data_IF_364468829213
#
_entry.id   IF_364468829213
#
_cell.length_a   1.000
_cell.length_b   1.000
_cell.length_c   1.000
_cell.angle_alpha   90.00
_cell.angle_beta   90.00
_cell.angle_gamma   90.00
#
_symmetry.space_group_name_H-M   'P 1'
#
loop_
_entity.id
_entity.type
_entity.pdbx_description
1 polymer ?
#
# COMPACT_ATOMS: atom_id res chain seq x y z
N UNK A 1 -20.58 91.03 -4.34
CA UNK A 1 -19.61 89.85 -3.96
C UNK A 1 -20.26 88.55 -3.74
N UNK A 2 -20.34 87.85 -5.07
CA UNK A 2 -21.03 86.24 -5.46
C UNK A 2 -19.92 85.48 -4.74
N UNK A 3 -20.02 84.52 -3.60
CA UNK A 3 -19.40 83.54 -3.10
C UNK A 3 -19.78 82.24 -4.25
N UNK A 4 -19.31 81.60 -4.79
CA UNK A 4 -19.17 80.33 -5.83
C UNK A 4 -18.57 78.77 -4.78
N UNK A 5 -19.71 78.10 -4.29
CA UNK A 5 -19.33 77.49 -3.74
C UNK A 5 -19.24 76.13 -4.84
N UNK A 6 -17.98 75.22 -4.52
CA UNK A 6 -18.07 74.21 -5.81
C UNK A 6 -17.98 72.78 -4.72
N UNK A 7 -18.86 72.15 -5.01
CA UNK A 7 -19.09 70.93 -5.04
C UNK A 7 -18.58 70.04 -5.74
N UNK A 8 -17.93 69.91 -4.78
CA UNK A 8 -16.69 68.25 -5.05
C UNK A 8 -17.62 66.92 -4.98
N UNK A 9 -17.96 66.53 -5.24
CA UNK A 9 -18.51 65.18 -5.63
C UNK A 9 -17.64 63.83 -5.89
N UNK A 10 -17.44 62.87 -4.73
CA UNK A 10 -16.51 62.07 -4.72
C UNK A 10 -17.37 61.06 -5.13
N UNK A 11 -17.20 60.44 -6.45
CA UNK A 11 -17.73 59.23 -6.65
C UNK A 11 -16.75 57.66 -6.39
N UNK A 12 -16.60 57.29 -5.42
CA UNK A 12 -16.69 55.84 -4.64
C UNK A 12 -16.86 54.64 -5.84
N UNK A 13 -16.17 54.59 -6.89
CA UNK A 13 -16.26 53.38 -7.65
C UNK A 13 -15.55 52.13 -6.55
N UNK A 14 -17.12 51.45 -6.07
CA UNK A 14 -17.07 50.08 -5.83
C UNK A 14 -16.55 48.83 -6.77
N UNK A 15 -15.80 48.80 -6.70
CA UNK A 15 -15.41 47.48 -8.24
C UNK A 15 -15.62 46.13 -7.27
N UNK A 16 -16.30 45.39 -7.50
CA UNK A 16 -16.45 43.90 -6.09
C UNK A 16 -15.24 43.05 -7.23
N UNK A 17 -14.65 42.96 -6.19
CA UNK A 17 -13.24 41.88 -6.20
C UNK A 17 -14.04 40.30 -6.16
N UNK A 18 -14.69 39.58 -7.78
CA UNK A 18 -14.49 38.64 -7.82
C UNK A 18 -13.71 38.01 -7.88
N UNK A 19 -12.93 37.59 -6.59
CA UNK A 19 -11.74 36.67 -6.73
C UNK A 19 -11.90 35.14 -6.84
N UNK A 20 -12.15 34.47 -8.02
CA UNK A 20 -12.09 33.59 -8.19
C UNK A 20 -10.62 33.15 -8.26
N UNK A 21 -11.09 32.18 -6.67
CA UNK A 21 -9.95 31.32 -6.25
C UNK A 21 -9.50 30.13 -7.30
N UNK A 22 -8.52 30.29 -8.45
CA UNK A 22 -7.84 29.12 -9.23
C UNK A 22 -7.87 28.09 -7.81
N UNK A 23 -8.33 26.72 -8.06
CA UNK A 23 -7.62 25.65 -7.17
C UNK A 23 -6.24 25.47 -8.36
N UNK A 24 -4.96 25.01 -7.43
CA UNK A 24 -3.80 24.89 -7.76
C UNK A 24 -4.17 23.63 -8.61
N UNK A 25 -2.92 22.97 -9.52
CA UNK A 25 -3.03 21.71 -9.92
C UNK A 25 -2.54 20.86 -8.74
N UNK A 26 -2.33 21.27 -7.83
CA UNK A 26 -2.06 20.39 -6.46
C UNK A 26 -3.09 20.11 -5.33
N UNK A 27 -4.36 21.41 -5.63
CA UNK A 27 -5.58 21.45 -5.09
C UNK A 27 -6.44 20.71 -5.98
N UNK A 28 -6.04 19.98 -7.02
CA UNK A 28 -7.14 19.29 -8.04
C UNK A 28 -6.45 18.09 -7.68
N UNK A 29 -4.91 18.08 -7.50
CA UNK A 29 -4.60 16.27 -7.56
C UNK A 29 -5.37 15.84 -6.08
N UNK A 30 -5.05 16.38 -5.32
CA UNK A 30 -5.92 16.41 -3.72
C UNK A 30 -7.28 16.09 -4.03
N UNK A 31 -8.09 16.81 -4.56
CA UNK A 31 -9.75 17.00 -4.71
C UNK A 31 -9.62 15.31 -5.33
N UNK A 32 -8.70 15.37 -6.75
CA UNK A 32 -9.06 13.82 -7.59
C UNK A 32 -8.89 12.72 -6.75
N UNK A 33 -8.13 12.54 -5.46
CA UNK A 33 -7.58 11.58 -4.90
C UNK A 33 -8.09 11.38 -3.83
N UNK A 34 -9.56 12.49 -3.66
CA UNK A 34 -10.63 12.40 -2.61
C UNK A 34 -11.94 12.51 -3.20
N UNK A 35 -11.58 11.74 -4.66
CA UNK A 35 -12.77 11.02 -5.06
C UNK A 35 -13.09 9.19 -4.23
N UNK A 36 -13.94 10.05 -3.62
CA UNK A 36 -13.99 8.61 -2.07
C UNK A 36 -14.12 7.40 -2.98
N UNK A 37 -13.27 6.44 -2.66
CA UNK A 37 -13.63 4.72 -3.13
C UNK A 37 -14.63 4.80 -1.82
N UNK A 38 -15.54 4.22 -3.33
CA UNK A 38 -16.77 3.33 -2.13
C UNK A 38 -16.48 2.41 -0.91
N UNK A 39 -17.41 2.90 -0.12
CA UNK A 39 -16.87 1.83 1.33
C UNK A 39 -16.66 0.40 0.92
N UNK A 40 -16.15 -0.08 1.17
CA UNK A 40 -15.27 -1.49 0.97
C UNK A 40 -15.46 -1.62 2.17
N UNK A 41 -16.22 -3.60 2.46
CA UNK A 41 -16.47 -4.15 3.70
C UNK A 41 -16.61 -5.59 2.83
N UNK A 42 -15.12 -6.61 4.21
CA UNK A 42 -14.81 -7.39 3.31
C UNK A 42 -15.09 -8.99 4.09
N UNK A 43 -16.04 -9.16 4.44
CA UNK A 43 -15.89 -10.75 5.59
C UNK A 43 -15.31 -11.47 5.03
N UNK A 44 -14.96 -12.12 5.92
CA UNK A 44 -13.64 -13.20 5.66
C UNK A 44 -13.85 -14.28 4.69
N UNK A 45 -15.41 -14.82 5.10
CA UNK A 45 -15.96 -15.87 4.08
C UNK A 45 -16.49 -15.20 2.32
N UNK A 46 -16.15 -14.01 2.12
CA UNK A 46 -16.39 -13.75 0.70
C UNK A 46 -15.62 -12.81 0.57
N UNK A 47 -13.94 -12.84 0.63
CA UNK A 47 -12.74 -12.54 -0.01
C UNK A 47 -12.96 -13.26 -0.91
N UNK A 48 -12.51 -12.86 -2.27
CA UNK A 48 -12.27 -13.46 -3.60
C UNK A 48 -10.71 -14.01 -3.92
N UNK A 49 -10.47 -14.83 -3.64
CA UNK A 49 -9.27 -15.10 -3.73
C UNK A 49 -9.05 -15.55 -5.71
N UNK A 50 -7.80 -15.00 -5.44
CA UNK A 50 -6.98 -15.60 -7.03
C UNK A 50 -5.97 -16.34 -6.82
N UNK A 51 -5.11 -16.64 -7.91
CA UNK A 51 -3.83 -17.31 -8.41
C UNK A 51 -2.90 -16.27 -7.34
N UNK A 52 -1.67 -16.26 -6.42
CA UNK A 52 -0.82 -15.52 -6.14
C UNK A 52 0.03 -15.01 -7.48
N UNK A 53 1.02 -13.86 -7.06
CA UNK A 53 1.16 -13.03 -8.30
C UNK A 53 3.08 -14.21 -8.96
N UNK A 54 3.10 -14.02 -9.85
CA UNK A 54 4.12 -14.74 -10.40
C UNK A 54 5.33 -14.71 -9.60
N UNK A 55 5.40 -13.35 -8.72
CA UNK A 55 6.62 -13.49 -8.04
C UNK A 55 6.80 -14.01 -6.85
N UNK A 56 5.64 -14.66 -6.52
CA UNK A 56 5.79 -16.22 -5.41
C UNK A 56 6.18 -17.29 -5.84
N UNK A 57 5.84 -17.99 -5.14
CA UNK A 57 6.19 -19.48 -5.62
C UNK A 57 4.76 -20.17 -5.48
N UNK A 58 4.64 -21.25 -6.48
CA UNK A 58 3.31 -21.51 -6.20
C UNK A 58 2.72 -21.95 -5.12
N UNK A 59 1.18 -22.07 -5.40
CA UNK A 59 0.40 -22.01 -4.01
C UNK A 59 -0.41 -21.15 -3.12
N UNK A 60 0.72 -20.26 -3.19
CA UNK A 60 -0.11 -18.80 -2.62
C UNK A 60 -1.34 -18.53 -3.56
N UNK A 61 -2.36 -17.93 -2.39
CA UNK A 61 -3.72 -17.09 -3.01
C UNK A 61 -3.79 -15.63 -2.94
N UNK A 62 -4.11 -14.58 -3.89
CA UNK A 62 -3.89 -13.40 -3.56
C UNK A 62 -5.52 -12.79 -3.49
N UNK A 63 -5.49 -11.61 -2.65
CA UNK A 63 -6.69 -11.03 -2.43
C UNK A 63 -6.69 -9.63 -2.66
N UNK A 64 -6.54 -8.80 -3.31
CA UNK A 64 -6.55 -7.16 -3.17
C UNK A 64 -7.72 -6.20 -2.71
N UNK A 65 -7.83 -5.96 -1.80
CA UNK A 65 -9.13 -5.09 -0.75
C UNK A 65 -8.95 -4.39 -1.37
N UNK A 66 -8.67 -3.00 -1.63
CA UNK A 66 -8.12 -1.67 -1.58
C UNK A 66 -7.00 -1.56 -2.19
N UNK A 67 -7.14 -0.18 -3.16
CA UNK A 67 -6.07 0.15 -3.82
C UNK A 67 -5.81 -0.90 -5.10
N UNK A 68 -4.36 -0.74 -5.87
CA UNK A 68 -3.37 -1.75 -6.63
C UNK A 68 -2.29 -1.27 -6.23
N UNK A 69 -1.33 -2.68 -5.58
CA UNK A 69 0.09 -2.91 -5.10
C UNK A 69 0.97 -2.35 -6.19
N UNK A 70 0.33 -2.20 -7.80
CA UNK A 70 1.51 -2.09 -8.92
C UNK A 70 1.57 -0.32 -9.09
N UNK A 71 0.59 0.00 -8.60
CA UNK A 71 0.27 1.58 -8.84
C UNK A 71 0.74 1.97 -7.58
N UNK A 72 1.00 4.09 -7.98
CA UNK A 72 0.82 4.61 -6.63
C UNK A 72 -0.59 5.19 -5.91
N UNK A 73 0.12 4.99 -4.52
CA UNK A 73 -1.37 5.20 -3.87
C UNK A 73 -1.54 3.71 -2.80
N UNK A 74 -2.17 3.93 -2.21
CA UNK A 74 -2.42 3.30 -0.73
C UNK A 74 -3.15 1.57 -1.26
N UNK A 75 -2.53 0.88 -0.73
CA UNK A 75 -3.14 -0.40 -1.19
C UNK A 75 -3.01 -1.63 -0.29
N UNK A 76 -4.95 -2.12 0.30
CA UNK A 76 -4.67 -3.26 1.12
C UNK A 76 -4.91 -4.22 0.28
N UNK A 77 -4.05 -5.69 0.87
CA UNK A 77 -4.24 -7.01 0.44
C UNK A 77 -4.01 -8.26 1.33
N UNK A 78 -4.42 -9.30 1.08
CA UNK A 78 -4.25 -10.59 1.65
C UNK A 78 -3.92 -11.51 0.90
N UNK A 79 -2.64 -12.13 1.50
CA UNK A 79 -2.17 -13.57 1.11
C UNK A 79 -2.39 -14.75 1.85
N UNK A 80 -2.95 -15.83 1.31
CA UNK A 80 -3.27 -17.17 1.96
C UNK A 80 -2.01 -18.21 1.27
N UNK A 81 -1.13 -18.53 2.30
CA UNK A 81 -0.04 -19.65 2.16
C UNK A 81 -0.49 -20.87 2.62
N UNK A 82 -0.13 -21.79 2.16
CA UNK A 82 -0.62 -23.38 2.60
C UNK A 82 0.40 -23.45 3.39
N UNK A 83 0.56 -24.57 4.13
CA UNK A 83 1.27 -25.28 5.31
C UNK A 83 2.67 -25.07 4.72
N UNK A 84 3.56 -24.88 5.30
CA UNK A 84 5.12 -25.02 5.01
C UNK A 84 5.25 -24.62 3.40
N UNK A 85 4.53 -22.66 3.34
CA UNK A 85 4.30 -22.28 2.07
C UNK A 85 6.11 -21.46 2.60
N UNK A 86 6.98 -20.88 1.47
CA UNK A 86 8.51 -20.25 1.64
C UNK A 86 8.57 -19.07 1.20
N UNK A 87 8.89 -18.24 1.21
CA UNK A 87 9.71 -16.95 0.57
C UNK A 87 11.20 -16.82 0.65
N UNK A 88 11.68 -17.20 -0.06
CA UNK A 88 13.21 -16.80 0.41
C UNK A 88 13.50 -15.62 0.79
N UNK A 89 14.96 -15.53 0.83
CA UNK A 89 15.36 -13.94 0.84
C UNK A 89 15.59 -13.14 -0.20
N UNK A 90 14.43 -11.63 0.67
CA UNK A 90 14.14 -11.24 -0.58
C UNK A 90 14.35 -9.73 0.18
N UNK A 91 13.77 -8.26 -0.43
CA UNK A 91 13.41 -7.35 0.28
C UNK A 91 12.16 -6.37 -0.98
N UNK A 92 11.65 -5.62 0.15
CA UNK A 92 10.90 -4.81 -1.09
C UNK A 92 10.93 -3.18 -0.90
N UNK A 93 10.74 -2.75 -2.61
CA UNK A 93 10.91 -1.64 -2.96
C UNK A 93 10.41 -0.15 -1.70
N UNK A 94 9.40 -0.43 -1.02
CA UNK A 94 8.37 0.44 -0.10
C UNK A 94 8.60 -0.81 1.58
N UNK A 95 8.16 0.35 2.09
CA UNK A 95 8.02 -0.66 3.83
C UNK A 95 6.60 -1.57 3.61
N UNK A 96 6.88 -2.30 4.54
CA UNK A 96 6.13 -3.60 4.07
C UNK A 96 5.68 -3.53 5.43
N UNK A 97 4.00 -3.48 5.66
CA UNK A 97 3.25 -3.68 6.41
C UNK A 97 2.63 -4.89 6.79
N UNK A 98 2.64 -6.08 7.68
CA UNK A 98 2.07 -7.28 7.74
C UNK A 98 1.17 -7.26 8.95
N UNK A 99 0.29 -8.04 9.02
CA UNK A 99 -0.88 -8.57 10.47
C UNK A 99 -1.03 -9.64 10.03
N UNK A 100 -1.01 -10.82 10.91
CA UNK A 100 -1.20 -11.94 10.82
C UNK A 100 -2.79 -12.02 11.33
N UNK A 101 -3.30 -12.99 10.20
CA UNK A 101 -5.02 -12.87 10.20
C UNK A 101 -5.23 -13.96 10.86
N UNK A 102 -4.74 -15.10 10.63
CA UNK A 102 -4.85 -16.57 10.67
C UNK A 102 -3.76 -17.16 10.64
N UNK A 103 -3.63 -18.50 11.50
CA UNK A 103 -2.19 -19.24 10.97
C UNK A 103 -0.79 -18.81 12.09
N UNK A 104 0.34 -19.13 11.63
CA UNK A 104 1.44 -19.00 12.08
C UNK A 104 2.28 -18.22 10.98
N UNK A 105 2.56 -16.94 10.87
CA UNK A 105 3.70 -16.80 10.02
C UNK A 105 5.13 -16.31 10.67
N UNK A 106 6.02 -16.79 10.14
CA UNK A 106 7.64 -16.61 10.64
C UNK A 106 8.19 -15.86 9.92
N UNK A 107 8.91 -14.58 10.17
CA UNK A 107 9.53 -14.04 9.63
C UNK A 107 11.24 -14.00 10.33
N UNK A 108 12.21 -14.46 9.40
CA UNK A 108 13.34 -14.15 9.62
C UNK A 108 14.29 -13.32 8.54
N UNK A 109 15.29 -12.54 9.29
CA UNK A 109 16.05 -11.60 8.85
C UNK A 109 17.45 -11.97 7.80
N UNK A 110 17.96 -11.67 7.49
CA UNK A 110 18.77 -11.77 6.37
C UNK A 110 19.12 -12.23 5.31
N UNK A 111 20.22 -12.92 4.35
CA UNK A 111 20.20 -13.26 3.09
C UNK A 111 20.01 -14.75 3.38
N UNK A 112 19.90 -15.35 4.29
CA UNK A 112 20.35 -17.22 4.28
C UNK A 112 19.06 -17.15 4.55
N UNK A 113 18.01 -18.06 4.19
CA UNK A 113 16.79 -18.61 4.73
C UNK A 113 17.05 -20.10 6.10
N UNK A 114 17.33 -19.60 7.20
CA UNK A 114 17.65 -19.86 8.70
C UNK A 114 16.04 -20.27 9.29
N UNK A 115 15.52 -20.98 9.77
CA UNK A 115 14.33 -21.25 9.92
C UNK A 115 14.84 -20.99 11.85
N UNK A 116 15.92 -21.83 11.88
CA UNK A 116 15.69 -21.71 13.96
C UNK A 116 15.98 -19.90 14.31
N UNK A 117 16.14 -19.46 13.52
CA UNK A 117 16.54 -17.71 13.51
C UNK A 117 15.30 -16.78 13.62
N UNK A 118 14.35 -17.68 12.94
CA UNK A 118 12.97 -17.15 12.65
C UNK A 118 12.68 -16.43 13.56
N UNK A 119 11.30 -15.39 13.98
CA UNK A 119 10.50 -15.09 15.27
C UNK A 119 8.77 -15.19 14.15
N UNK A 120 8.16 -16.08 15.44
CA UNK A 120 7.23 -16.70 15.22
C UNK A 120 5.76 -15.68 15.36
N UNK A 121 5.28 -15.16 14.43
CA UNK A 121 4.47 -14.37 14.66
C UNK A 121 2.66 -15.30 14.64
N UNK A 122 1.90 -15.23 15.46
CA UNK A 122 0.72 -15.72 15.52
C UNK A 122 -0.14 -14.63 15.14
N UNK A 123 -1.60 -15.46 15.09
CA UNK A 123 -2.54 -14.86 14.43
C UNK A 123 -2.90 -13.40 15.45
N UNK A 124 -3.10 -12.06 14.84
CA UNK A 124 -3.37 -10.85 15.73
C UNK A 124 -1.57 -10.21 15.71
N UNK A 125 -1.03 -10.77 15.42
CA UNK A 125 0.49 -10.12 15.25
C UNK A 125 0.97 -8.98 14.33
N UNK A 126 1.21 -7.91 14.49
CA UNK A 126 1.67 -7.28 13.52
C UNK A 126 3.23 -6.65 13.49
N UNK A 127 3.93 -6.53 12.04
CA UNK A 127 4.90 -6.05 12.26
C UNK A 127 5.19 -5.52 10.91
N UNK A 128 6.49 -4.37 10.85
CA UNK A 128 6.28 -3.73 9.54
C UNK A 128 8.15 -3.75 9.37
N UNK A 129 8.32 -3.29 8.27
CA UNK A 129 10.36 -3.40 8.01
C UNK A 129 10.12 -3.03 6.50
N UNK A 130 11.26 -2.07 6.86
CA UNK A 130 11.67 -0.71 6.17
C UNK A 130 11.95 -1.30 4.69
N UNK A 131 11.90 -0.52 3.71
CA UNK A 131 12.18 -0.96 2.60
C UNK A 131 14.01 -1.23 2.30
N UNK A 132 14.27 -2.16 1.33
CA UNK A 132 15.54 -2.82 1.45
C UNK A 132 15.80 -3.36 2.42
N UNK A 133 15.24 -3.95 3.23
CA UNK A 133 15.36 -4.91 5.06
C UNK A 133 15.53 -5.82 3.97
N UNK A 134 16.30 -6.95 4.26
CA UNK A 134 16.53 -8.19 3.63
C UNK A 134 15.70 -9.17 4.88
N UNK A 135 14.76 -9.96 4.28
CA UNK A 135 14.36 -11.34 5.34
C UNK A 135 13.42 -12.02 4.37
N UNK A 136 13.22 -13.38 5.21
CA UNK A 136 12.56 -14.31 4.54
C UNK A 136 11.25 -14.91 5.02
N UNK A 137 10.40 -15.50 5.04
CA UNK A 137 9.41 -15.84 5.64
C UNK A 137 8.98 -16.80 5.69
N UNK A 138 8.05 -18.02 6.32
CA UNK A 138 7.16 -19.36 5.61
C UNK A 138 5.80 -19.37 6.75
N UNK A 139 5.24 -19.78 6.04
CA UNK A 139 3.83 -20.53 6.75
C UNK A 139 3.79 -22.10 8.13
N UNK A 140 3.66 -21.57 8.74
CA UNK A 140 3.46 -23.06 9.91
C UNK A 140 1.96 -23.27 9.78
N UNK A 141 1.53 -24.10 9.54
CA UNK A 141 -0.23 -24.43 8.72
C UNK A 141 -0.60 -23.36 7.89
N UNK A 142 -1.94 -23.49 7.10
CA UNK A 142 -2.39 -22.89 6.34
C UNK A 142 -2.52 -21.43 7.47
N UNK A 143 -2.07 -20.37 6.82
CA UNK A 143 -1.58 -18.78 6.96
C UNK A 143 -2.24 -17.85 6.43
N UNK A 144 -2.70 -16.57 7.10
CA UNK A 144 -3.50 -15.75 5.78
C UNK A 144 -2.92 -14.31 6.49
N UNK A 145 -1.94 -13.87 5.73
CA UNK A 145 -1.48 -12.26 6.13
C UNK A 145 -2.38 -11.50 5.39
N UNK A 146 -2.68 -10.38 6.04
CA UNK A 146 -2.98 -8.73 5.23
C UNK A 146 -1.74 -8.01 5.26
N UNK A 147 -1.39 -7.37 4.21
CA UNK A 147 -0.22 -6.56 3.71
C UNK A 147 -1.41 -5.06 3.38
N UNK A 148 -0.43 -3.99 3.78
CA UNK A 148 -0.87 -2.88 2.96
C UNK A 148 0.38 -2.03 3.20
N UNK A 149 0.31 -1.08 2.31
CA UNK A 149 1.68 -0.25 2.36
C UNK A 149 1.49 1.18 1.00
N UNK A 150 2.38 1.84 0.29
CA UNK A 150 2.31 2.66 -0.75
C UNK A 150 2.35 2.26 -1.62
N UNK A 151 1.80 1.64 -3.17
CA UNK A 151 2.32 1.17 -4.09
C UNK A 151 3.34 2.57 -5.11
N UNK A 152 4.46 2.20 -6.08
CA UNK A 152 4.24 0.65 -6.50
C UNK A 152 5.13 -0.20 -5.77
N UNK A 153 4.36 -1.20 -5.15
CA UNK A 153 5.34 -2.30 -4.43
C UNK A 153 5.41 -3.33 -4.99
N UNK A 154 7.44 -3.74 -4.41
CA UNK A 154 7.78 -4.62 -5.89
C UNK A 154 8.52 -5.54 -4.80
N UNK A 155 8.80 -7.11 -4.91
CA UNK A 155 9.35 -8.19 -4.27
C UNK A 155 10.55 -8.28 -5.32
N UNK A 156 11.76 -8.14 -4.49
CA UNK A 156 13.21 -8.61 -5.01
C UNK A 156 13.75 -9.71 -4.40
N UNK A 157 14.55 -10.90 -5.10
CA UNK A 157 14.95 -11.95 -4.33
C UNK A 157 16.40 -11.46 -4.47
N UNK A 158 17.16 -12.04 -3.15
CA UNK A 158 18.53 -12.22 -3.06
C UNK A 158 19.17 -12.50 -3.66
N UNK A 159 18.79 -13.88 -3.90
CA UNK A 159 19.49 -14.80 -5.09
C UNK A 159 18.36 -14.70 -5.88
N UNK A 160 18.79 -14.84 -7.60
CA UNK A 160 18.21 -14.40 -8.39
C UNK A 160 17.40 -15.66 -8.90
N UNK A 161 18.23 -17.14 -8.68
CA UNK A 161 17.92 -18.10 -8.80
C UNK A 161 16.45 -18.33 -8.03
N UNK A 162 16.66 -17.91 -6.97
CA UNK A 162 14.87 -17.76 -5.89
C UNK A 162 13.53 -17.36 -6.67
N UNK A 163 13.85 -16.28 -7.31
CA UNK A 163 12.96 -16.08 -7.89
C UNK A 163 12.09 -16.63 -9.52
N UNK A 164 10.46 -17.25 -8.44
CA UNK A 164 10.15 -17.47 -9.40
C UNK A 164 10.27 -17.65 -10.93
N UNK A 165 9.88 -16.01 -11.27
CA UNK A 165 9.98 -15.83 -12.62
C UNK A 165 10.75 -16.37 -13.64
N UNK A 166 12.15 -16.40 -12.67
CA UNK A 166 13.47 -16.88 -13.69
C UNK A 166 13.41 -18.47 -13.77
N UNK A 167 12.62 -18.96 -13.28
CA UNK A 167 12.72 -20.89 -12.79
C UNK A 167 11.41 -20.91 -14.53
N UNK A 168 12.30 -21.68 -15.28
CA UNK A 168 12.08 -22.10 -16.78
C UNK A 168 11.33 -23.37 -16.01
N UNK A 169 9.92 -23.08 -16.92
CA UNK A 169 8.38 -23.97 -16.46
C UNK A 169 9.21 -25.65 -17.73
#
# INVERSE_FOLDING_TARGET
MKRLMLLIALAVLIAPLAQAQQLTEADKKVTAQSAASEMGVFPAAQVKWMNGPASLPAGAKLAVLEGDPAKEGFFTMRLWLPDGFKISPHWHSKVEHVTVVSGIFNLGMGEKFDQAGAREMPAGTFGFWPAGMRHFAWAKGETVVQLHGIGPWTITYVNPSDDPRNMKK
#
